data_IF_927530194171
#
_entry.id   IF_927530194171
#
_cell.length_a   1.000
_cell.length_b   1.000
_cell.length_c   1.000
_cell.angle_alpha   90.00
_cell.angle_beta   90.00
_cell.angle_gamma   90.00
#
_symmetry.space_group_name_H-M   'P 1'
#
loop_
_entity.id
_entity.type
_entity.pdbx_description
1 polymer ?
#
# COMPACT_ATOMS: atom_id res chain seq x y z
N UNK A 1 7.26 -19.13 -12.50
CA UNK A 1 6.98 -17.53 -12.44
C UNK A 1 8.00 -17.13 -12.04
N UNK A 2 8.73 -16.25 -12.55
CA UNK A 2 9.59 -15.55 -11.35
C UNK A 2 9.12 -14.55 -10.57
N UNK A 3 9.66 -13.85 -9.06
CA UNK A 3 9.26 -13.07 -8.67
C UNK A 3 10.05 -11.24 -9.07
N UNK A 4 9.13 -10.73 -9.15
CA UNK A 4 9.74 -9.14 -10.03
C UNK A 4 10.03 -8.47 -8.75
N UNK A 5 11.68 -7.99 -8.14
CA UNK A 5 11.92 -7.21 -6.86
C UNK A 5 11.21 -5.72 -6.82
N UNK A 6 11.30 -5.06 -8.04
CA UNK A 6 10.87 -4.48 -8.73
C UNK A 6 9.09 -3.75 -8.72
N UNK A 7 8.12 -4.84 -7.86
CA UNK A 7 6.59 -4.75 -7.79
C UNK A 7 6.43 -4.20 -6.82
N UNK A 8 5.42 -3.02 -6.91
CA UNK A 8 5.28 -2.07 -6.10
C UNK A 8 3.52 -2.83 -5.40
N UNK A 9 4.05 -3.36 -4.23
CA UNK A 9 2.75 -3.19 -2.76
C UNK A 9 2.24 -2.59 -2.42
N UNK A 10 0.58 -2.46 -2.13
CA UNK A 10 0.20 -2.29 -1.34
C UNK A 10 -1.12 -2.77 -0.48
N UNK A 11 -0.75 -2.90 0.89
CA UNK A 11 -1.68 -3.90 1.67
C UNK A 11 -2.53 -3.27 1.79
N UNK A 12 -4.14 -3.64 1.34
CA UNK A 12 -5.39 -3.50 1.80
C UNK A 12 -6.37 -4.45 2.74
N UNK A 13 -6.28 -4.24 4.28
CA UNK A 13 -6.46 -5.10 5.10
C UNK A 13 -7.42 -4.64 6.40
N UNK A 14 -8.06 -5.36 7.19
CA UNK A 14 -8.81 -4.97 7.86
C UNK A 14 -8.01 -5.18 9.49
N UNK A 15 -6.93 -5.25 9.30
CA UNK A 15 -5.63 -5.44 10.40
C UNK A 15 -5.67 -4.18 10.52
N UNK A 16 -5.81 -3.61 12.03
CA UNK A 16 -5.21 -2.08 12.67
C UNK A 16 -4.44 -1.78 13.50
N UNK A 17 -3.82 -2.91 14.06
CA UNK A 17 -2.69 -3.36 15.12
C UNK A 17 -1.48 -2.90 14.09
N UNK A 18 -0.47 -1.92 15.21
CA UNK A 18 0.07 -1.22 14.83
C UNK A 18 1.64 -2.12 14.17
N UNK A 19 1.80 -2.97 14.75
CA UNK A 19 2.64 -4.42 14.47
C UNK A 19 2.79 -4.94 13.26
N UNK A 20 1.46 -5.17 12.88
CA UNK A 20 0.90 -5.62 11.49
C UNK A 20 1.91 -4.47 10.41
N UNK A 21 0.95 -3.15 10.70
CA UNK A 21 1.35 -2.16 9.70
C UNK A 21 3.05 -1.83 9.94
N UNK A 22 3.59 -2.03 10.94
CA UNK A 22 5.06 -2.01 10.82
C UNK A 22 6.04 -2.98 9.99
N UNK A 23 5.50 -4.15 10.43
CA UNK A 23 6.02 -5.44 9.70
C UNK A 23 5.65 -5.30 8.15
N UNK A 24 4.14 -4.80 7.54
CA UNK A 24 4.23 -4.57 5.80
C UNK A 24 5.15 -3.82 5.55
N UNK A 25 5.29 -2.65 6.04
CA UNK A 25 6.25 -1.20 5.86
C UNK A 25 7.60 -1.78 5.53
N UNK A 26 8.33 -2.39 6.51
CA UNK A 26 9.49 -3.22 6.43
C UNK A 26 9.61 -4.46 5.72
N UNK A 27 8.80 -4.50 5.53
CA UNK A 27 8.69 -5.81 3.89
C UNK A 27 8.74 -5.36 2.88
N UNK A 28 8.74 -3.96 2.61
CA UNK A 28 8.77 -3.11 1.71
C UNK A 28 7.25 -2.84 0.83
N UNK A 29 6.13 -3.26 1.57
CA UNK A 29 5.00 -2.17 1.08
C UNK A 29 4.74 -1.00 0.89
N UNK A 30 4.47 -0.33 0.10
CA UNK A 30 4.66 0.89 -0.21
C UNK A 30 3.74 1.83 0.28
N UNK A 31 2.10 1.18 0.69
CA UNK A 31 1.05 1.90 1.34
C UNK A 31 0.47 0.48 2.01
N UNK A 32 -0.10 0.93 3.57
CA UNK A 32 -1.21 0.19 4.15
C UNK A 32 -2.45 0.66 4.33
N UNK A 33 -4.12 0.20 3.61
CA UNK A 33 -4.57 1.18 4.04
C UNK A 33 -5.69 -0.11 4.44
N UNK A 34 -6.81 0.42 5.36
CA UNK A 34 -8.20 -0.16 6.01
C UNK A 34 -9.01 -0.64 4.89
N UNK A 35 -9.59 -2.10 5.14
CA UNK A 35 -10.98 -2.49 4.42
C UNK A 35 -11.85 -1.30 4.62
N UNK A 36 -11.42 -0.75 6.15
CA UNK A 36 -13.52 0.33 6.27
C UNK A 36 -13.16 1.56 6.04
N UNK A 37 -11.52 1.47 5.44
CA UNK A 37 -11.88 3.45 5.17
C UNK A 37 -12.68 3.18 3.65
N UNK A 38 -13.05 4.68 3.70
CA UNK A 38 -14.20 5.45 3.04
C UNK A 38 -13.90 4.93 1.52
N UNK A 39 -14.36 4.24 0.28
CA UNK A 39 -13.95 4.34 -0.43
C UNK A 39 -13.29 5.14 -1.66
N UNK A 40 -13.34 6.61 -1.71
CA UNK A 40 -12.95 7.46 -1.92
C UNK A 40 -11.74 7.61 -1.77
N UNK A 41 -11.34 7.67 0.01
CA UNK A 41 -10.05 7.82 0.28
C UNK A 41 -9.05 6.41 0.14
N UNK A 42 -9.53 5.38 -0.07
CA UNK A 42 -8.68 4.54 -0.72
C UNK A 42 -8.54 4.67 -1.83
N UNK A 43 -9.50 5.05 -2.80
CA UNK A 43 -9.15 5.91 -4.00
C UNK A 43 -7.80 6.67 -4.49
N UNK A 44 -7.93 7.90 -3.39
CA UNK A 44 -7.04 8.92 -3.04
C UNK A 44 -5.67 8.73 -2.66
N UNK A 45 -5.57 7.48 -1.98
CA UNK A 45 -4.72 7.01 -1.24
C UNK A 45 -3.53 6.56 -2.60
N UNK A 46 -4.71 5.30 -3.01
CA UNK A 46 -3.82 4.74 -4.26
C UNK A 46 -3.16 5.38 -5.60
N UNK A 47 -3.61 6.09 -6.06
CA UNK A 47 -3.63 7.29 -6.87
C UNK A 47 -2.49 8.17 -6.22
N UNK A 48 -2.06 8.82 -4.82
CA UNK A 48 -1.02 9.06 -4.45
C UNK A 48 0.20 7.96 -4.52
N UNK A 49 -0.05 7.24 -4.12
CA UNK A 49 0.93 6.25 -3.68
C UNK A 49 1.56 5.61 -5.16
N UNK A 50 0.63 5.64 -6.22
CA UNK A 50 0.90 4.88 -7.22
C UNK A 50 1.93 6.30 -8.29
N UNK A 51 1.21 7.54 -8.09
CA UNK A 51 2.33 8.88 -8.48
C UNK A 51 3.55 9.24 -8.16
N UNK A 52 3.67 8.80 -6.38
CA UNK A 52 5.18 8.60 -6.06
C UNK A 52 5.78 7.14 -6.59
N UNK A 53 5.37 6.54 -6.72
CA UNK A 53 5.80 5.31 -6.99
C UNK A 53 6.30 5.09 -8.47
N UNK A 54 5.54 5.78 -9.44
CA UNK A 54 6.12 5.65 -10.87
C UNK A 54 6.77 6.59 -11.36
N UNK A 55 7.00 7.67 -10.41
CA UNK A 55 7.52 9.05 -11.28
C UNK A 55 5.97 10.04 -12.02
N UNK A 56 4.92 9.37 -12.02
CA UNK A 56 3.79 10.24 -12.97
C UNK A 56 3.85 11.50 -12.61
N UNK A 57 5.16 12.45 -12.75
CA UNK A 57 4.64 13.61 -12.91
C UNK A 57 4.01 14.16 -14.43
#
# INVERSE_FOLDING_TARGET
>A
KALDPNCAVIMLTSLSNRETIEQALEAGALNYIRKDTPKEEIAKALEETIGAAFDLS
#
